data_IF_270134085358
#
_entry.id   IF_270134085358
#
_cell.length_a   1.000
_cell.length_b   1.000
_cell.length_c   1.000
_cell.angle_alpha   90.00
_cell.angle_beta   90.00
_cell.angle_gamma   90.00
#
_symmetry.space_group_name_H-M   'P 1'
#
loop_
_entity.id
_entity.type
_entity.pdbx_description
1 polymer ?
#
# COMPACT_ATOMS: atom_id res chain seq x y z
N UNK A 1 13.56 10.18 -5.05
CA UNK A 1 13.81 9.77 -3.47
C UNK A 1 12.51 10.85 -2.81
N UNK A 2 11.77 11.56 -2.94
CA UNK A 2 10.23 11.94 -1.91
C UNK A 2 9.44 11.43 -2.23
N UNK A 3 8.60 10.63 -3.10
CA UNK A 3 7.99 9.84 -3.88
C UNK A 3 7.16 8.66 -3.28
N UNK A 4 8.21 8.01 -2.51
CA UNK A 4 8.16 6.48 -1.46
C UNK A 4 7.87 6.91 -0.43
N UNK A 5 7.98 7.99 0.17
CA UNK A 5 8.44 8.71 1.72
C UNK A 5 6.27 8.74 1.55
N UNK A 6 5.80 9.35 0.90
CA UNK A 6 4.31 9.63 1.12
C UNK A 6 3.64 8.37 0.98
N UNK A 7 4.42 7.08 0.22
CA UNK A 7 3.37 5.59 0.23
C UNK A 7 3.68 4.92 1.88
N UNK A 8 4.35 5.13 2.34
CA UNK A 8 4.63 4.80 3.74
C UNK A 8 3.26 5.72 4.90
N UNK A 9 3.60 6.65 4.01
CA UNK A 9 2.44 7.73 4.59
C UNK A 9 0.95 7.60 5.05
N UNK A 10 0.39 6.83 3.85
CA UNK A 10 -0.94 6.45 3.43
C UNK A 10 -1.55 5.10 4.37
N UNK A 11 -0.87 4.69 4.81
CA UNK A 11 -1.84 3.66 5.22
C UNK A 11 -1.71 4.24 7.08
N UNK A 12 -1.87 5.66 7.10
CA UNK A 12 -1.75 5.77 8.56
C UNK A 12 -3.46 5.76 9.71
N UNK A 13 -3.58 4.66 10.30
CA UNK A 13 -4.43 4.80 11.54
C UNK A 13 -5.84 4.00 10.45
N UNK A 14 -5.81 3.01 9.55
CA UNK A 14 -6.71 1.95 9.47
C UNK A 14 -7.17 1.34 10.82
N UNK A 15 -8.56 1.28 11.39
CA UNK A 15 -8.81 0.84 12.79
C UNK A 15 -8.73 -0.69 12.15
N UNK A 16 -8.18 -1.54 13.10
CA UNK A 16 -8.07 -3.09 13.12
C UNK A 16 -9.15 -3.45 12.37
N UNK A 17 -9.10 -4.80 12.36
CA UNK A 17 -10.53 -5.44 11.33
C UNK A 17 -11.20 -5.15 12.74
N UNK A 18 -12.58 -4.54 12.02
CA UNK A 18 -13.84 -3.96 11.76
C UNK A 18 -14.03 -5.38 12.20
N UNK A 19 -14.72 -5.81 13.77
CA UNK A 19 -15.95 -7.23 13.69
C UNK A 19 -17.10 -6.25 12.27
N UNK A 20 -17.24 -6.99 11.67
CA UNK A 20 -18.14 -6.79 10.60
C UNK A 20 -19.64 -5.95 11.22
N UNK A 21 -20.04 -5.25 10.14
CA UNK A 21 -20.84 -3.85 10.64
C UNK A 21 -22.34 -4.15 11.12
N UNK A 22 -22.15 -5.79 10.57
CA UNK A 22 -23.76 -6.34 11.51
C UNK A 22 -23.78 -6.79 13.03
N UNK A 23 -22.14 -6.58 13.10
CA UNK A 23 -22.29 -6.89 14.88
C UNK A 23 -22.24 -5.72 15.44
N UNK A 24 -22.52 -4.38 15.51
CA UNK A 24 -21.90 -3.85 16.42
C UNK A 24 -23.53 -3.61 17.10
N UNK A 25 -23.36 -3.85 18.69
CA UNK A 25 -24.24 -4.03 19.52
C UNK A 25 -25.53 -2.64 20.15
N UNK A 26 -26.46 -3.36 20.32
CA UNK A 26 -27.74 -1.57 20.68
C UNK A 26 -26.86 -0.88 21.62
N UNK A 27 -27.09 0.17 20.65
CA UNK A 27 -26.36 1.58 21.68
C UNK A 27 -26.54 1.86 23.21
N UNK A 28 -28.22 1.69 23.61
CA UNK A 28 -28.71 2.23 24.97
C UNK A 28 -27.58 0.32 25.88
N UNK A 29 -27.95 -0.60 25.26
CA UNK A 29 -27.12 -1.70 25.85
C UNK A 29 -25.20 -1.57 26.33
N UNK A 30 -24.96 -0.87 25.39
CA UNK A 30 -23.62 -0.82 25.25
C UNK A 30 -23.21 0.20 26.36
N UNK A 31 -24.09 1.18 26.16
CA UNK A 31 -24.38 2.80 26.90
C UNK A 31 -24.22 2.06 28.35
N UNK A 32 -25.37 1.33 28.93
CA UNK A 32 -25.37 1.04 30.58
C UNK A 32 -24.11 0.15 30.72
N UNK A 33 -23.72 -0.77 29.92
CA UNK A 33 -23.00 -1.78 30.77
C UNK A 33 -21.54 -0.72 30.30
N UNK A 34 -21.40 -0.04 29.13
CA UNK A 34 -20.34 0.99 29.55
C UNK A 34 -19.65 1.82 30.87
N UNK A 35 -20.81 2.87 31.38
CA UNK A 35 -21.15 3.07 32.59
C UNK A 35 -21.07 2.52 33.76
N UNK A 36 -21.39 0.71 33.85
CA UNK A 36 -21.55 0.01 34.67
C UNK A 36 -19.54 -0.18 34.55
N UNK A 37 -18.96 -0.08 34.07
CA UNK A 37 -17.14 -0.22 33.64
C UNK A 37 -16.79 -1.10 32.91
N UNK A 38 -17.62 -1.95 32.07
CA UNK A 38 -17.03 -3.03 31.29
C UNK A 38 -16.08 -2.67 29.93
N UNK A 39 -14.82 -3.10 30.23
CA UNK A 39 -14.11 -2.06 29.54
C UNK A 39 -14.05 -2.32 28.02
N UNK A 40 -15.28 -3.89 27.44
CA UNK A 40 -15.13 -4.07 25.93
C UNK A 40 -16.17 -3.21 25.60
N UNK A 41 -17.65 -2.92 26.88
CA UNK A 41 -18.69 -2.31 26.15
C UNK A 41 -18.11 -0.62 25.88
N UNK A 42 -17.01 -0.11 26.75
CA UNK A 42 -16.53 1.16 26.79
C UNK A 42 -15.72 1.29 25.44
N UNK A 43 -14.96 0.30 25.03
CA UNK A 43 -14.56 0.88 23.85
C UNK A 43 -15.48 0.31 22.15
N UNK A 44 -16.45 -0.83 22.20
CA UNK A 44 -17.36 -0.36 21.70
C UNK A 44 -18.22 0.79 21.33
N UNK A 45 -18.39 1.53 22.91
CA UNK A 45 -19.26 3.01 22.69
C UNK A 45 -18.05 4.01 22.81
N UNK A 46 -17.06 4.13 22.66
CA UNK A 46 -15.96 4.79 22.12
C UNK A 46 -15.66 4.55 20.34
N UNK A 47 -16.28 3.15 19.69
CA UNK A 47 -16.30 2.96 18.60
C UNK A 47 -17.55 3.76 17.42
N UNK A 48 -18.83 3.73 18.21
CA UNK A 48 -19.66 3.82 17.92
C UNK A 48 -19.85 5.53 17.72
N UNK A 49 -19.45 6.62 19.21
CA UNK A 49 -18.66 7.72 18.70
C UNK A 49 -17.93 7.92 17.38
N UNK A 50 -17.05 6.99 17.44
CA UNK A 50 -16.42 8.03 16.20
C UNK A 50 -16.53 7.30 14.87
N UNK A 51 -16.96 6.65 14.92
CA UNK A 51 -18.15 5.66 13.34
C UNK A 51 -18.96 7.16 13.06
N UNK A 52 -20.06 7.15 14.22
CA UNK A 52 -21.11 7.67 14.05
C UNK A 52 -22.24 6.19 13.87
N UNK A 53 -21.80 5.37 14.37
CA UNK A 53 -22.81 4.36 14.19
C UNK A 53 -23.37 4.32 15.80
N UNK A 54 -25.04 4.01 15.51
CA UNK A 54 -26.11 4.10 16.71
C UNK A 54 -25.83 5.19 17.19
N UNK A 55 -24.91 6.72 17.12
CA UNK A 55 -25.15 7.85 18.07
C UNK A 55 -24.45 8.60 16.88
N UNK A 56 -24.73 9.54 16.95
CA UNK A 56 -24.17 10.47 16.00
C UNK A 56 -22.57 10.75 16.42
N UNK A 57 -21.59 11.30 15.39
CA UNK A 57 -20.61 11.12 15.62
C UNK A 57 -19.76 12.36 16.18
N UNK A 58 -18.83 11.39 17.38
CA UNK A 58 -18.38 12.80 18.50
C UNK A 58 -17.03 12.49 18.62
N UNK A 59 -15.62 12.52 18.22
CA UNK A 59 -14.93 12.27 18.70
C UNK A 59 -14.32 12.86 20.03
N UNK A 60 -14.70 13.49 20.70
CA UNK A 60 -14.99 14.01 22.31
C UNK A 60 -15.27 12.64 23.06
N UNK A 61 -16.67 12.38 22.74
CA UNK A 61 -17.32 11.08 23.35
C UNK A 61 -16.26 9.93 22.70
N UNK A 62 -16.11 9.81 21.37
CA UNK A 62 -15.17 8.76 21.08
C UNK A 62 -13.62 8.59 22.33
N UNK A 63 -12.83 9.92 22.66
CA UNK A 63 -12.30 9.92 22.97
C UNK A 63 -12.08 9.33 24.52
N UNK A 64 -13.30 9.56 25.39
CA UNK A 64 -13.53 9.84 26.35
C UNK A 64 -13.27 8.28 26.79
N UNK A 65 -14.56 7.60 25.92
CA UNK A 65 -14.70 6.29 26.09
C UNK A 65 -13.69 5.27 25.66
N UNK A 66 -12.83 5.38 24.96
CA UNK A 66 -11.55 4.81 24.73
C UNK A 66 -10.39 4.79 25.89
N UNK A 67 -10.20 6.41 26.42
CA UNK A 67 -9.81 6.75 27.34
C UNK A 67 -9.75 5.64 28.93
N UNK A 68 -11.02 5.63 28.78
CA UNK A 68 -11.70 4.52 29.96
C UNK A 68 -11.18 3.13 30.10
N UNK A 69 -11.45 2.80 28.42
CA UNK A 69 -11.29 1.21 28.14
C UNK A 69 -9.87 1.09 27.95
N UNK A 70 -9.06 2.26 27.90
CA UNK A 70 -7.87 2.34 27.68
C UNK A 70 -7.17 1.71 29.10
N UNK A 71 -7.16 2.42 29.76
CA UNK A 71 -6.88 2.48 31.51
C UNK A 71 -7.28 1.20 32.06
N UNK A 72 -7.78 0.56 31.30
CA UNK A 72 -8.63 -0.88 32.37
C UNK A 72 -7.30 -1.56 31.58
N UNK A 73 -6.67 -1.25 30.45
CA UNK A 73 -6.15 -2.33 29.31
C UNK A 73 -6.12 -2.85 28.33
N UNK A 74 -7.44 -2.39 27.86
CA UNK A 74 -8.20 -2.76 26.78
C UNK A 74 -6.80 -2.43 25.31
N UNK A 75 -6.30 -3.32 24.49
CA UNK A 75 -5.45 -3.09 23.76
C UNK A 75 -5.82 -2.13 22.32
N UNK A 76 -6.79 -2.66 22.12
CA UNK A 76 -7.64 -1.86 21.11
C UNK A 76 -7.89 -0.86 20.85
N UNK A 77 -8.31 -0.02 22.26
CA UNK A 77 -8.88 0.93 22.74
C UNK A 77 -7.72 2.01 23.12
N UNK A 78 -6.65 1.24 23.42
CA UNK A 78 -4.93 1.90 24.16
C UNK A 78 -4.64 2.38 22.22
N UNK A 79 -4.68 1.44 21.46
CA UNK A 79 -4.35 1.75 20.01
C UNK A 79 -5.18 3.45 19.51
N UNK A 80 -6.19 2.44 19.43
CA UNK A 80 -7.32 3.87 19.36
C UNK A 80 -6.93 5.19 19.99
N UNK A 81 -6.92 5.46 21.11
CA UNK A 81 -6.73 6.42 21.96
C UNK A 81 -5.38 6.99 21.43
N UNK A 82 -4.31 6.31 21.26
CA UNK A 82 -3.23 6.58 20.73
C UNK A 82 -3.30 7.43 19.12
N UNK A 83 -4.18 6.77 18.31
CA UNK A 83 -4.51 6.79 17.08
C UNK A 83 -5.24 8.39 17.17
N UNK A 84 -5.99 8.62 17.95
CA UNK A 84 -6.92 9.86 18.53
C UNK A 84 -5.84 11.48 18.66
N UNK A 85 -4.78 11.32 19.26
CA UNK A 85 -3.56 11.65 19.75
C UNK A 85 -2.90 12.21 18.30
N UNK A 86 -2.25 11.12 17.71
CA UNK A 86 -1.24 11.40 16.92
C UNK A 86 -2.53 12.56 15.34
N UNK A 87 -3.87 12.12 15.04
CA UNK A 87 -4.76 12.97 14.65
C UNK A 87 -5.15 13.96 15.28
N UNK A 88 -5.05 14.44 16.10
CA UNK A 88 -5.62 15.57 16.80
C UNK A 88 -7.74 15.54 16.46
N UNK A 89 -7.71 14.02 16.68
CA UNK A 89 -9.49 14.12 16.63
C UNK A 89 -9.91 14.21 18.13
N UNK A 90 -10.62 14.74 17.72
CA UNK A 90 -11.33 14.54 19.53
C UNK A 90 -10.77 15.51 20.56
N UNK A 91 -9.30 15.49 20.50
CA UNK A 91 -8.61 16.23 21.67
C UNK A 91 -7.51 16.92 20.30
N UNK A 92 -6.39 17.90 21.52
CA UNK A 92 -5.67 18.41 20.78
C UNK A 92 -4.57 17.56 20.03
N UNK A 93 -3.72 17.90 19.10
CA UNK A 93 -2.99 16.79 18.30
C UNK A 93 -1.45 16.70 19.30
N UNK A 94 -1.03 15.11 19.92
CA UNK A 94 -0.08 15.54 20.91
C UNK A 94 0.66 13.93 20.05
N UNK A 95 1.76 13.90 19.92
CA UNK A 95 2.59 12.75 19.37
C UNK A 95 3.05 12.46 20.69
N UNK A 96 3.28 12.84 21.78
CA UNK A 96 3.78 12.10 23.18
C UNK A 96 3.05 11.46 23.31
N UNK A 97 1.75 12.02 23.75
CA UNK A 97 0.63 10.93 24.12
C UNK A 97 0.45 9.84 23.14
N UNK A 98 0.15 10.25 22.23
CA UNK A 98 0.22 9.04 21.30
C UNK A 98 1.09 7.96 21.15
N UNK A 99 2.40 8.47 21.79
CA UNK A 99 3.43 7.10 21.80
C UNK A 99 3.29 6.56 23.16
N UNK A 100 2.80 7.23 23.90
CA UNK A 100 2.87 6.37 25.08
C UNK A 100 1.36 5.22 25.32
N UNK A 101 0.41 5.87 24.36
CA UNK A 101 -0.60 4.59 24.21
C UNK A 101 0.13 3.67 23.72
N UNK A 102 0.28 3.90 22.36
CA UNK A 102 0.83 2.74 21.62
C UNK A 102 1.92 1.79 22.25
N UNK A 103 3.10 2.45 23.12
CA UNK A 103 3.77 1.76 24.14
C UNK A 103 3.43 0.92 24.63
N UNK A 104 2.15 1.20 24.99
CA UNK A 104 1.23 0.55 26.17
C UNK A 104 0.43 -0.61 25.43
N UNK A 105 -0.21 -0.56 23.98
CA UNK A 105 -0.49 -2.00 23.47
C UNK A 105 1.05 -2.51 22.53
N UNK A 106 1.34 -1.96 22.25
CA UNK A 106 2.68 -2.20 22.03
C UNK A 106 3.42 -3.42 22.66
N UNK A 107 3.80 -3.01 24.27
CA UNK A 107 4.53 -3.83 25.15
C UNK A 107 3.37 -5.42 25.52
N UNK A 108 2.03 -5.32 24.95
CA UNK A 108 0.86 -6.28 25.06
C UNK A 108 1.24 -7.27 23.82
N UNK A 109 1.92 -6.54 23.12
CA UNK A 109 2.24 -7.61 22.07
C UNK A 109 1.64 -7.44 20.67
N UNK A 110 0.34 -6.61 20.48
CA UNK A 110 -0.35 -5.83 19.55
C UNK A 110 0.38 -5.32 18.11
N UNK A 111 0.02 -6.44 17.02
CA UNK A 111 1.28 -5.87 15.89
C UNK A 111 1.07 -4.77 15.46
N UNK A 112 -0.26 -4.49 15.51
CA UNK A 112 -0.79 -2.63 14.93
C UNK A 112 -0.01 -1.56 15.53
N UNK A 113 -0.30 -1.22 17.09
CA UNK A 113 0.60 -0.91 17.99
C UNK A 113 1.91 -0.62 17.52
N UNK A 114 2.67 -2.16 17.54
CA UNK A 114 3.98 -2.03 17.46
C UNK A 114 4.06 -1.27 15.78
N UNK A 115 3.47 -1.19 15.23
CA UNK A 115 3.58 -0.83 13.36
C UNK A 115 3.42 0.78 13.73
N UNK A 116 2.29 0.80 14.57
CA UNK A 116 1.90 2.59 14.30
C UNK A 116 3.43 2.88 15.66
N UNK A 117 3.84 2.53 16.48
CA UNK A 117 4.96 2.89 17.04
C UNK A 117 6.15 3.43 16.36
N UNK A 118 6.60 2.00 15.73
CA UNK A 118 7.45 1.83 14.51
C UNK A 118 7.41 3.18 13.77
N UNK A 119 6.25 3.87 13.47
CA UNK A 119 6.42 4.48 12.29
C UNK A 119 6.28 6.29 12.78
N UNK A 120 5.84 6.31 14.66
CA UNK A 120 6.31 7.13 15.02
C UNK A 120 7.75 7.63 14.86
N UNK A 121 8.81 6.20 15.40
CA UNK A 121 9.67 6.78 15.26
C UNK A 121 10.86 7.07 13.73
N UNK A 122 9.98 5.66 12.85
CA UNK A 122 10.47 6.40 11.57
C UNK A 122 10.52 7.70 11.01
N UNK A 123 9.34 8.27 11.38
CA UNK A 123 9.17 9.97 11.10
C UNK A 123 9.61 10.45 11.85
N UNK A 124 9.99 10.41 12.90
CA UNK A 124 10.23 11.62 14.11
C UNK A 124 9.33 12.68 14.46
N UNK A 125 7.68 11.89 14.83
CA UNK A 125 6.73 12.14 14.53
C UNK A 125 6.89 12.73 16.25
N UNK A 126 6.83 14.00 16.74
CA UNK A 126 6.94 14.29 18.13
C UNK A 126 7.86 13.96 19.20
N UNK A 127 9.12 13.31 18.21
CA UNK A 127 10.59 12.83 19.25
C UNK A 127 11.23 13.17 17.94
N UNK A 128 12.26 12.91 18.06
CA UNK A 128 13.56 12.43 17.47
C UNK A 128 13.59 11.06 16.62
N UNK A 129 14.00 11.28 15.51
CA UNK A 129 13.89 9.65 14.29
C UNK A 129 14.72 9.38 14.93
N UNK A 130 14.30 7.67 15.07
CA UNK A 130 15.04 6.94 15.14
C UNK A 130 15.01 5.88 14.10
N UNK A 131 15.67 5.45 13.51
CA UNK A 131 15.17 4.16 12.41
C UNK A 131 15.64 2.70 13.16
N UNK A 132 16.41 2.75 14.11
CA UNK A 132 16.86 1.33 14.56
C UNK A 132 15.68 1.16 15.77
N UNK A 133 15.23 2.07 16.48
CA UNK A 133 13.64 1.52 17.05
C UNK A 133 12.75 1.23 16.13
N UNK A 134 12.66 2.03 14.71
CA UNK A 134 11.74 1.90 13.98
C UNK A 134 11.21 0.34 13.16
N UNK A 135 12.81 -0.08 13.30
CA UNK A 135 13.40 -1.11 12.34
C UNK A 135 12.56 -2.52 13.66
N UNK A 136 13.20 -2.48 14.86
CA UNK A 136 12.58 -3.29 15.92
C UNK A 136 10.93 -3.22 15.97
N UNK A 137 10.35 -2.24 16.13
CA UNK A 137 9.34 -2.45 16.41
C UNK A 137 8.83 -3.08 15.14
N UNK A 138 8.97 -2.49 13.94
CA UNK A 138 7.97 -2.86 12.15
C UNK A 138 8.93 -4.52 12.71
N UNK A 139 9.87 -4.95 12.92
CA UNK A 139 9.82 -6.37 13.00
C UNK A 139 9.61 -7.29 13.71
N UNK A 140 8.88 -6.65 14.58
CA UNK A 140 8.39 -7.33 16.15
C UNK A 140 6.37 -7.66 15.30
N UNK A 141 5.75 -6.45 14.48
CA UNK A 141 4.65 -6.53 13.81
C UNK A 141 4.77 -7.56 12.48
N UNK A 142 5.93 -7.04 11.93
CA UNK A 142 6.20 -8.25 10.93
C UNK A 142 6.26 -9.69 11.03
N UNK A 143 6.72 -10.06 11.97
CA UNK A 143 6.52 -11.08 12.82
C UNK A 143 5.23 -11.90 12.56
N UNK A 144 4.86 -11.17 13.07
CA UNK A 144 3.19 -11.42 14.01
C UNK A 144 2.12 -11.36 12.58
N UNK A 145 3.24 -11.58 11.37
CA UNK A 145 2.17 -11.14 10.14
C UNK A 145 2.02 -10.02 9.78
N UNK A 146 2.17 -9.04 10.71
CA UNK A 146 1.43 -7.71 9.85
C UNK A 146 1.80 -6.91 8.42
N UNK A 147 1.00 -6.94 7.94
CA UNK A 147 1.33 -6.77 6.51
C UNK A 147 2.17 -5.56 5.88
N UNK A 148 1.69 -4.08 6.84
CA UNK A 148 2.16 -2.77 6.15
C UNK A 148 3.89 -3.17 6.60
N UNK A 149 3.83 -3.57 8.23
CA UNK A 149 5.24 -3.78 8.98
C UNK A 149 6.33 -5.02 8.29
N UNK A 150 5.83 -5.63 7.44
CA UNK A 150 6.56 -6.26 6.15
C UNK A 150 7.20 -5.87 5.84
N UNK A 151 6.15 -5.26 4.31
CA UNK A 151 6.70 -4.33 3.66
C UNK A 151 7.57 -3.34 4.09
N UNK A 152 7.54 -2.57 4.99
CA UNK A 152 8.44 -1.20 5.62
C UNK A 152 9.37 -1.71 5.93
N UNK A 153 9.66 -3.10 6.79
CA UNK A 153 10.61 -3.42 6.94
C UNK A 153 11.49 -4.14 5.66
N UNK A 154 10.93 -4.66 5.02
CA UNK A 154 11.48 -4.69 3.61
C UNK A 154 12.29 -3.40 2.97
N UNK A 155 11.91 -2.76 3.11
CA UNK A 155 12.21 -1.50 2.53
C UNK A 155 13.22 -0.72 3.37
N UNK A 156 13.44 -0.68 4.80
CA UNK A 156 14.33 -0.77 6.08
C UNK A 156 15.84 -1.44 5.89
N UNK A 157 15.42 -2.79 5.00
CA UNK A 157 16.41 -3.85 4.91
C UNK A 157 17.19 -3.13 3.38
N UNK A 158 16.23 -2.83 2.36
CA UNK A 158 16.87 -2.61 0.84
C UNK A 158 17.50 -1.24 0.88
N UNK A 159 17.42 0.11 1.96
CA UNK A 159 17.92 1.28 1.99
C UNK A 159 19.07 0.81 3.29
N UNK A 160 18.91 0.36 3.90
CA UNK A 160 20.12 0.03 5.21
C UNK A 160 19.09 1.34 6.22
N UNK A 161 18.30 1.53 6.31
CA UNK A 161 17.47 2.38 7.42
C UNK A 161 17.50 1.73 8.55
N UNK A 162 18.16 1.78 9.81
CA UNK A 162 18.33 1.14 11.53
C UNK A 162 18.71 -0.15 11.07
N UNK A 163 19.08 -0.55 9.83
CA UNK A 163 19.45 -2.08 9.85
C UNK A 163 20.58 -2.17 9.10
N UNK A 164 21.62 -2.59 9.02
CA UNK A 164 22.48 -3.24 8.34
C UNK A 164 21.74 -3.68 6.75
N UNK A 165 21.74 -2.86 5.28
CA UNK A 165 21.61 -3.28 4.17
C UNK A 165 21.67 -4.14 3.66
N UNK A 166 20.43 -5.42 3.10
CA UNK A 166 20.17 -6.70 2.92
C UNK A 166 19.73 -6.77 1.86
N UNK A 167 19.93 -6.83 0.68
CA UNK A 167 19.02 -7.00 -0.21
C UNK A 167 18.14 -8.61 -0.47
N UNK A 168 18.71 -9.46 0.60
CA UNK A 168 18.62 -10.94 0.46
C UNK A 168 17.24 -11.23 1.67
N UNK A 169 17.34 -10.45 2.88
CA UNK A 169 16.16 -10.02 3.37
C UNK A 169 15.35 -8.98 3.50
N UNK A 170 15.73 -8.35 2.55
CA UNK A 170 14.22 -7.68 2.19
C UNK A 170 13.50 -7.99 1.12
N UNK A 171 14.15 -8.86 0.05
CA UNK A 171 13.19 -9.93 -0.72
C UNK A 171 12.41 -10.98 0.06
N UNK A 172 12.93 -11.48 1.16
CA UNK A 172 12.26 -12.41 2.26
C UNK A 172 11.00 -11.93 2.45
N UNK A 173 10.87 -10.45 3.14
CA UNK A 173 10.23 -9.99 3.88
C UNK A 173 8.98 -8.91 2.49
N UNK A 174 9.65 -8.50 1.43
CA UNK A 174 8.66 -8.34 0.22
C UNK A 174 7.97 -9.51 -0.13
N UNK A 175 8.68 -11.17 -0.19
CA UNK A 175 7.49 -11.98 -0.43
C UNK A 175 6.34 -11.99 0.37
N UNK A 176 6.92 -12.10 1.76
CA UNK A 176 5.75 -12.54 3.00
C UNK A 176 4.39 -11.26 2.42
N UNK A 177 4.68 -9.79 2.10
CA UNK A 177 3.82 -9.13 1.65
C UNK A 177 3.05 -9.37 0.80
N UNK A 178 3.52 -9.79 -0.28
CA UNK A 178 3.64 -10.02 -1.64
C UNK A 178 2.43 -11.16 -1.50
N UNK A 179 2.76 -12.39 -0.87
CA UNK A 179 1.77 -13.35 -0.55
C UNK A 179 0.54 -13.38 0.02
N UNK A 180 0.34 -12.67 1.33
CA UNK A 180 -0.80 -11.63 1.53
C UNK A 180 -1.61 -10.77 0.36
N UNK A 181 -0.85 -10.20 -0.48
CA UNK A 181 -1.93 -9.82 -1.58
C UNK A 181 -1.46 -8.54 -1.59
N UNK A 182 -0.43 -8.09 -1.07
CA UNK A 182 0.12 -6.45 -1.25
C UNK A 182 1.03 -5.87 -2.94
N UNK A 183 0.35 -5.21 -3.33
CA UNK A 183 -0.05 -4.87 -4.60
C UNK A 183 1.69 -4.83 -5.08
N UNK A 184 2.07 -3.40 -4.04
CA UNK A 184 3.34 -3.04 -4.45
C UNK A 184 4.61 -3.87 -3.99
N UNK A 185 4.33 -4.94 -3.03
CA UNK A 185 4.97 -5.69 -2.91
C UNK A 185 5.64 -7.22 -4.37
N UNK A 186 4.36 -7.32 -4.62
CA UNK A 186 4.37 -7.97 -5.52
C UNK A 186 4.98 -7.69 -6.29
N UNK A 187 4.62 -6.13 -7.29
CA UNK A 187 5.27 -5.38 -8.09
C UNK A 187 6.81 -5.37 -8.05
N UNK A 188 6.92 -5.25 -6.56
CA UNK A 188 8.48 -4.76 -6.31
C UNK A 188 9.34 -6.19 -6.41
N UNK A 189 8.71 -7.57 -5.96
CA UNK A 189 8.98 -8.89 -5.96
C UNK A 189 9.40 -9.56 -7.77
N UNK A 190 8.55 -8.70 -8.09
CA UNK A 190 8.50 -9.20 -9.93
C UNK A 190 9.59 -8.71 -10.50
N UNK A 191 9.96 -7.43 -10.05
CA UNK A 191 11.43 -6.34 -9.98
C UNK A 191 12.30 -6.63 -9.62
N UNK A 192 12.66 -7.75 -8.54
CA UNK A 192 13.62 -8.34 -7.79
C UNK A 192 14.30 -9.95 -8.69
N UNK A 193 13.18 -10.38 -9.28
CA UNK A 193 13.22 -11.44 -10.41
C UNK A 193 13.41 -11.38 -11.70
N UNK A 194 13.14 -10.14 -12.11
CA UNK A 194 13.62 -9.74 -13.66
C UNK A 194 14.92 -9.33 -13.56
N UNK A 195 15.64 -8.74 -12.54
CA UNK A 195 17.00 -8.28 -12.53
C UNK A 195 18.36 -8.74 -11.72
N UNK A 196 17.26 -10.04 -11.11
CA UNK A 196 18.77 -10.29 -10.17
C UNK A 196 18.89 -9.72 -8.98
N UNK A 197 18.21 -8.64 -8.34
CA UNK A 197 18.58 -7.88 -7.15
C UNK A 197 17.94 -8.36 -5.55
N UNK A 198 19.04 -9.17 -5.04
CA UNK A 198 18.84 -9.68 -3.62
C UNK A 198 18.15 -11.66 -3.78
N UNK A 199 17.96 -11.68 -5.23
CA UNK A 199 17.86 -13.22 -5.62
C UNK A 199 18.27 -13.63 -6.83
N UNK A 200 18.38 -14.81 -7.27
CA UNK A 200 18.39 -15.13 -8.15
C UNK A 200 17.52 -14.97 -9.35
N UNK A 201 17.93 -14.43 -10.44
CA UNK A 201 17.23 -13.65 -11.68
C UNK A 201 16.55 -15.42 -12.19
N UNK A 202 14.92 -15.03 -12.50
CA UNK A 202 14.17 -15.85 -12.80
C UNK A 202 13.00 -14.62 -13.56
N UNK A 203 12.91 -14.99 -14.69
CA UNK A 203 11.65 -14.42 -15.77
C UNK A 203 10.31 -14.98 -15.65
N UNK A 204 10.44 -16.33 -15.17
CA UNK A 204 9.52 -17.00 -14.89
C UNK A 204 8.76 -16.94 -13.38
N UNK A 205 9.14 -16.88 -12.71
CA UNK A 205 8.45 -16.00 -10.97
C UNK A 205 8.12 -14.61 -11.23
N UNK A 206 8.98 -13.64 -11.77
CA UNK A 206 8.84 -12.27 -12.37
C UNK A 206 7.06 -12.03 -12.79
N UNK A 207 7.03 -13.09 -14.34
CA UNK A 207 5.99 -13.06 -14.75
C UNK A 207 4.73 -13.40 -14.17
N UNK A 208 5.01 -14.43 -12.98
CA UNK A 208 3.95 -15.22 -12.18
C UNK A 208 3.54 -13.55 -11.19
N UNK A 209 4.22 -12.96 -10.70
CA UNK A 209 4.13 -11.83 -9.45
C UNK A 209 4.00 -10.86 -10.60
N UNK A 210 4.25 -10.54 -11.45
CA UNK A 210 3.42 -9.40 -12.06
C UNK A 210 2.36 -9.76 -12.69
N UNK A 211 1.62 -11.05 -12.93
CA UNK A 211 0.64 -10.95 -13.24
C UNK A 211 -0.50 -10.71 -11.64
N UNK A 212 -0.20 -11.52 -10.97
CA UNK A 212 -1.29 -11.21 -9.72
C UNK A 212 -1.34 -9.71 -9.53
N UNK A 213 -0.35 -8.40 -9.53
CA UNK A 213 -0.09 -6.90 -9.43
C UNK A 213 -0.95 -6.64 -10.70
N UNK A 214 -0.39 -6.96 -11.86
CA UNK A 214 -1.58 -6.52 -12.74
C UNK A 214 -3.16 -6.99 -12.98
N UNK A 215 -3.04 -7.81 -12.05
CA UNK A 215 -5.06 -8.33 -12.10
C UNK A 215 -5.84 -7.44 -10.63
N UNK A 216 -4.50 -6.70 -9.86
CA UNK A 216 -5.09 -5.63 -9.21
C UNK A 216 -4.78 -4.06 -9.85
N UNK A 217 -4.83 -4.18 -10.61
CA UNK A 217 -4.88 -2.64 -11.69
C UNK A 217 -2.97 -1.95 -11.38
N UNK A 218 -2.23 -2.56 -11.02
CA UNK A 218 -1.01 -1.99 -10.87
C UNK A 218 -0.32 -1.71 -12.42
N UNK A 219 -0.53 -0.38 -13.07
CA UNK A 219 -0.17 0.07 -14.21
C UNK A 219 1.25 -0.24 -14.98
N UNK A 220 2.41 -0.60 -13.65
CA UNK A 220 3.35 -0.97 -14.09
C UNK A 220 3.57 -2.23 -14.21
N UNK A 221 2.90 -3.42 -13.03
CA UNK A 221 3.16 -4.51 -13.73
C UNK A 221 2.60 -4.87 -14.79
N UNK A 222 0.98 -4.38 -15.29
CA UNK A 222 0.23 -4.48 -16.42
C UNK A 222 1.37 -3.93 -17.88
N UNK A 223 2.40 -2.73 -17.72
CA UNK A 223 3.02 -2.19 -18.77
C UNK A 223 4.20 -3.55 -18.91
N UNK A 224 4.81 -4.13 -17.49
CA UNK A 224 5.59 -4.85 -17.87
C UNK A 224 5.62 -6.13 -18.46
N UNK A 225 4.15 -6.53 -18.07
CA UNK A 225 3.59 -7.65 -18.21
C UNK A 225 3.02 -7.88 -19.93
N UNK A 226 2.88 -6.57 -20.51
CA UNK A 226 2.79 -6.48 -21.88
C UNK A 226 4.03 -6.94 -22.60
N UNK A 227 5.58 -5.90 -21.78
CA UNK A 227 6.35 -6.20 -22.52
C UNK A 227 6.80 -7.64 -22.40
N UNK A 228 6.77 -8.52 -21.44
CA UNK A 228 7.26 -9.83 -21.19
C UNK A 228 6.35 -10.36 -22.26
N UNK A 229 4.81 -10.60 -22.43
CA UNK A 229 4.26 -10.80 -23.80
C UNK A 229 4.95 -10.90 -24.89
N UNK A 230 5.20 -9.54 -25.21
CA UNK A 230 5.87 -9.18 -26.22
C UNK A 230 6.71 -9.71 -27.03
N UNK A 231 8.15 -9.51 -25.55
CA UNK A 231 9.40 -9.83 -25.98
C UNK A 231 9.97 -11.91 -25.78
N UNK A 232 8.20 -12.37 -25.53
CA UNK A 232 8.60 -13.77 -24.77
C UNK A 232 9.51 -14.18 -23.05
N UNK A 233 9.21 -13.18 -22.36
CA UNK A 233 10.65 -13.19 -21.35
C UNK A 233 9.69 -13.97 -20.13
N UNK A 234 10.33 -15.24 -19.45
CA UNK A 234 9.49 -15.78 -19.06
C UNK A 234 7.83 -16.53 -19.09
N UNK A 235 7.59 -16.17 -20.55
CA UNK A 235 6.43 -16.87 -20.78
C UNK A 235 6.57 -16.62 -22.05
N UNK A 236 5.87 -17.80 -22.99
CA UNK A 236 5.74 -17.58 -24.17
C UNK A 236 5.25 -16.90 -24.84
N UNK A 237 5.96 -16.13 -26.17
CA UNK A 237 5.72 -14.93 -26.67
C UNK A 237 4.32 -15.21 -27.45
N UNK A 238 3.36 -14.23 -26.66
CA UNK A 238 2.16 -14.13 -27.34
C UNK A 238 1.63 -11.98 -27.58
N UNK A 239 1.90 -11.66 -28.65
CA UNK A 239 1.62 -10.77 -29.18
C UNK A 239 0.23 -9.88 -28.87
N UNK A 240 -0.91 -10.53 -28.93
CA UNK A 240 -2.43 -10.30 -28.09
C UNK A 240 -2.18 -10.34 -27.21
N UNK A 241 -1.58 -10.91 -25.98
CA UNK A 241 -1.92 -10.93 -24.99
C UNK A 241 -0.86 -9.57 -24.31
N UNK A 242 0.16 -9.35 -25.31
CA UNK A 242 0.59 -8.19 -25.11
C UNK A 242 0.10 -6.82 -25.21
N UNK A 243 -1.10 -6.87 -26.50
CA UNK A 243 -2.00 -6.03 -26.63
C UNK A 243 -2.61 -5.94 -25.58
N UNK A 244 -3.19 -6.87 -25.39
CA UNK A 244 -4.18 -6.90 -24.21
C UNK A 244 -3.87 -5.79 -22.94
N UNK A 245 -2.76 -6.03 -21.96
CA UNK A 245 -2.36 -5.93 -20.93
C UNK A 245 -1.48 -4.23 -21.16
N UNK A 246 -0.88 -3.97 -22.86
CA UNK A 246 -0.94 -2.17 -22.85
C UNK A 246 -2.09 -1.68 -22.86
N UNK A 247 -2.79 -2.39 -23.30
CA UNK A 247 -4.48 -1.35 -23.32
C UNK A 247 -4.67 -1.25 -21.83
N UNK A 248 -4.49 -2.39 -20.84
CA UNK A 248 -5.20 -1.80 -19.38
C UNK A 248 -4.15 -0.52 -18.89
N UNK A 249 -2.89 -1.12 -18.84
CA UNK A 249 -1.45 -0.01 -18.67
C UNK A 249 -2.60 1.44 -19.05
N UNK A 250 -2.52 1.43 -20.97
CA UNK A 250 -2.64 2.70 -21.48
C UNK A 250 -4.29 3.34 -20.98
N UNK A 251 -5.34 2.92 -20.53
CA UNK A 251 -6.62 3.42 -20.36
C UNK A 251 -6.11 3.75 -19.07
N UNK A 252 -5.25 3.47 -17.92
CA UNK A 252 -5.25 4.20 -16.80
C UNK A 252 -3.86 5.07 -16.99
N UNK A 253 -3.51 5.78 -18.45
CA UNK A 253 -3.00 7.06 -18.82
C UNK A 253 -1.48 6.58 -18.75
N UNK A 254 -0.83 5.23 -18.41
CA UNK A 254 0.81 5.18 -18.94
C UNK A 254 1.23 5.78 -20.54
N UNK A 255 1.46 6.37 -20.49
CA UNK A 255 2.64 7.29 -22.09
C UNK A 255 3.20 5.92 -22.41
N UNK A 256 3.73 5.33 -21.36
CA UNK A 256 5.03 3.87 -22.58
C UNK A 256 3.77 3.14 -22.99
N UNK A 257 3.05 2.78 -22.50
CA UNK A 257 2.00 1.33 -22.66
C UNK A 257 0.78 1.92 -23.95
N UNK A 258 0.39 3.32 -23.91
CA UNK A 258 -0.19 4.05 -25.03
C UNK A 258 1.12 4.46 -26.34
N UNK A 259 2.33 4.37 -25.95
CA UNK A 259 3.17 4.29 -27.08
C UNK A 259 3.32 2.93 -27.58
N UNK A 260 3.87 1.99 -27.46
CA UNK A 260 3.42 0.25 -26.95
C UNK A 260 2.44 0.11 -28.08
N UNK A 261 0.99 0.79 -27.41
CA UNK A 261 0.22 0.03 -28.31
C UNK A 261 0.08 0.69 -29.75
N UNK A 262 0.25 2.09 -29.64
CA UNK A 262 0.61 2.76 -30.95
C UNK A 262 1.52 2.04 -31.93
N UNK A 263 2.51 1.09 -31.74
CA UNK A 263 3.53 0.87 -32.08
C UNK A 263 3.08 -1.03 -33.01
N UNK A 264 2.11 -1.00 -31.97
CA UNK A 264 1.63 -2.78 -31.97
C UNK A 264 0.42 -2.54 -33.59
N UNK A 265 0.02 -1.02 -33.67
CA UNK A 265 -1.18 -1.02 -34.53
C UNK A 265 -0.68 -0.42 -35.39
N UNK A 266 0.65 0.38 -35.63
CA UNK A 266 1.57 0.47 -36.66
C UNK A 266 2.07 -0.61 -37.58
N UNK A 267 2.25 -1.62 -36.79
CA UNK A 267 2.91 -3.05 -37.71
C UNK A 267 1.88 -3.76 -37.67
N UNK A 268 1.13 -3.59 -36.80
CA UNK A 268 -0.38 -5.06 -37.09
C UNK A 268 0.58 -6.01 -36.23
N UNK A 269 1.08 -5.89 -35.18
CA UNK A 269 1.41 -7.16 -34.27
C UNK A 269 0.73 -7.12 -32.88
N UNK A 270 0.20 -8.49 -32.91
CA UNK A 270 -0.93 -8.88 -32.33
C UNK A 270 -2.69 -8.56 -33.14
N UNK A 271 -2.54 -7.13 -34.04
CA UNK A 271 -3.82 -7.03 -33.83
C UNK A 271 -3.93 -6.54 -35.33
N UNK A 272 -5.13 -6.07 -36.33
CA UNK A 272 -4.59 -5.77 -37.84
C UNK A 272 -3.64 -4.36 -37.64
N UNK A 273 -3.06 -3.76 -38.85
CA UNK A 273 -2.38 -2.54 -38.98
C UNK A 273 -3.76 -1.96 -39.07
N UNK A 274 -3.07 -0.41 -38.41
CA UNK A 274 -4.06 0.55 -38.50
C UNK A 274 -3.04 1.96 -38.28
N UNK A 275 -2.94 2.89 -39.16
CA UNK A 275 -1.98 3.97 -39.02
C UNK A 275 -2.84 5.01 -38.42
N UNK A 276 -4.12 5.15 -38.30
CA UNK A 276 -5.15 6.59 -37.71
C UNK A 276 -5.35 5.34 -36.26
N UNK A 277 -5.40 4.53 -35.88
CA UNK A 277 -5.52 4.38 -34.76
C UNK A 277 -4.02 4.34 -33.90
N UNK A 278 -2.95 3.92 -34.67
CA UNK A 278 -1.92 4.68 -34.69
C UNK A 278 -1.16 5.44 -34.10
N UNK A 279 -1.82 6.27 -34.64
CA UNK A 279 -1.56 8.15 -34.41
C UNK A 279 -2.54 8.04 -33.62
N UNK A 280 -3.63 7.90 -33.02
CA UNK A 280 -4.62 8.37 -31.98
C UNK A 280 -3.60 7.91 -30.29
N UNK A 281 -3.03 6.80 -30.65
CA UNK A 281 -2.07 6.46 -29.65
C UNK A 281 -1.11 7.31 -29.45
N UNK A 282 -0.62 7.56 -30.20
CA UNK A 282 0.73 8.47 -30.13
C UNK A 282 0.46 9.50 -29.66
N UNK A 283 -0.80 10.11 -29.96
CA UNK A 283 -1.12 11.71 -29.56
C UNK A 283 -1.47 11.33 -28.23
N UNK A 284 -2.48 10.24 -27.83
CA UNK A 284 -2.60 10.33 -26.17
C UNK A 284 -1.06 10.02 -25.20
N UNK A 285 -0.19 9.40 -25.89
CA UNK A 285 1.15 9.22 -25.12
C UNK A 285 2.15 10.33 -25.54
N UNK A 286 1.84 11.27 -26.53
CA UNK A 286 2.44 12.95 -26.56
C UNK A 286 1.97 13.35 -25.61
N UNK A 287 0.22 13.90 -25.30
CA UNK A 287 -0.07 14.32 -24.04
C UNK A 287 -0.11 14.13 -22.60
N UNK A 288 0.38 13.13 -23.11
CA UNK A 288 0.73 12.19 -21.60
C UNK A 288 2.24 12.06 -20.84
N UNK A 289 2.98 13.15 -21.97
CA UNK A 289 4.48 13.36 -21.84
C UNK A 289 5.37 12.21 -22.01
N UNK A 290 5.46 11.45 -22.81
CA UNK A 290 5.89 10.40 -23.94
C UNK A 290 6.97 11.15 -25.21
N UNK A 291 8.10 11.79 -25.24
CA UNK A 291 8.45 12.31 -26.31
C UNK A 291 8.64 11.14 -27.69
N UNK A 292 9.14 10.22 -27.40
CA UNK A 292 8.59 9.39 -28.11
C UNK A 292 7.75 9.26 -29.01
N UNK A 293 6.14 9.31 -28.25
CA UNK A 293 4.68 9.64 -28.84
C UNK A 293 4.61 10.44 -29.53
N UNK A 294 5.33 11.83 -28.98
CA UNK A 294 5.00 12.80 -29.81
C UNK A 294 6.00 12.74 -31.55
N UNK A 295 7.09 12.11 -31.35
CA UNK A 295 8.01 12.21 -32.28
C UNK A 295 6.88 11.06 -33.12
N UNK A 296 6.66 9.87 -32.68
CA UNK A 296 5.87 9.09 -33.81
C UNK A 296 4.31 10.22 -34.49
N UNK A 297 3.61 10.65 -33.34
CA UNK A 297 2.88 11.18 -33.81
C UNK A 297 2.93 12.25 -35.10
N UNK A 298 4.08 13.04 -34.91
CA UNK A 298 4.29 14.04 -36.14
C UNK A 298 4.59 13.39 -37.10
N UNK A 299 5.63 12.34 -37.14
CA UNK A 299 5.99 11.38 -38.36
C UNK A 299 4.70 11.08 -39.30
N UNK A 300 3.72 10.19 -38.70
CA UNK A 300 2.34 9.60 -39.16
C UNK A 300 1.49 10.57 -39.58
N UNK A 301 1.41 12.58 -38.74
CA UNK A 301 0.56 13.53 -39.42
C UNK A 301 1.79 13.61 -40.64
N UNK A 302 2.42 13.47 -40.89
CA UNK A 302 3.46 14.40 -42.39
C UNK A 302 3.13 13.09 -43.42
N UNK A 303 2.89 11.96 -43.09
CA UNK A 303 2.43 11.21 -43.92
C UNK A 303 1.36 10.82 -44.32
N UNK A 304 0.48 11.68 -44.15
CA UNK A 304 -1.15 11.51 -44.20
C UNK A 304 -1.97 10.89 -43.70
N UNK A 305 -1.88 10.63 -42.94
CA UNK A 305 -2.72 9.68 -41.88
C UNK A 305 -3.32 10.27 -40.71
#
# INVERSE_FOLDING_TARGET
>A
MKNWLRKIAVVLFGFGQMANVSDIPNFAETEQEAKQGNAASQFNLGLMYYLGKGAPKDYKQAEHWFRRAAEQGDVDAQTNLGGLYYQGKGVAQDYEQAKYWFQKAAAQGFAKAQYDLGTIYFFGKGIEQDYDQAARWYEKAAEQGYLDAQYNLAIMYDNGFGVSKDRGKAVKWYRKAAEQGENQAQYTLATRYMHGVGIQKDFKQAVQWLRRAAEQENIKAQLDLGVAYHNGFGVRQDDKQALYWYRKAAEQGSSEAQYNLGVMYHYGQGVHQNQSVAKEWFGKACHNGSQQGCDAYQKLDQTGY
#
